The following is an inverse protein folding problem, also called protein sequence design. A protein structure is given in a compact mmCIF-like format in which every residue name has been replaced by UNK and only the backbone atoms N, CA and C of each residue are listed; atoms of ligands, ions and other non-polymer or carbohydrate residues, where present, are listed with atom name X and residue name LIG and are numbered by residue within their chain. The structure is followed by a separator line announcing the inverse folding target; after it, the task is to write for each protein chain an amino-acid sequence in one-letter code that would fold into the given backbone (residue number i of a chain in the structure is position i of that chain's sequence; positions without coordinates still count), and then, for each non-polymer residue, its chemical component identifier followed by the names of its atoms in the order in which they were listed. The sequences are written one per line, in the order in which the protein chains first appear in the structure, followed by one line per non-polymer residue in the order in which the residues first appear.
data_IF_176382583334
#
_entry.id   IF_176382583334
#
_cell.length_a   1.000
_cell.length_b   1.000
_cell.length_c   1.000
_cell.angle_alpha   90.00
_cell.angle_beta   90.00
_cell.angle_gamma   90.00
#
_symmetry.space_group_name_H-M   'P 1'
#
loop_
_entity.id
_entity.type
_entity.pdbx_description
1 polymer ?
#
# COMPACT_ATOMS: atom_id res chain seq x y z
N UNK A 1 -4.45 15.41 -12.77
CA UNK A 1 -3.03 14.72 -12.10
C UNK A 1 -3.88 13.35 -10.80
N UNK A 2 -4.34 12.28 -11.68
CA UNK A 2 -4.99 11.17 -11.19
C UNK A 2 -3.97 10.55 -10.80
N UNK A 3 -3.98 9.97 -9.24
CA UNK A 3 -2.98 8.76 -9.35
C UNK A 3 -4.04 7.63 -9.23
N UNK A 4 -3.64 7.18 -10.56
CA UNK A 4 -4.58 5.66 -10.96
C UNK A 4 -3.46 4.59 -10.60
N UNK A 5 -4.81 3.67 -9.77
CA UNK A 5 -3.86 2.03 -9.85
C UNK A 5 -4.25 1.19 -10.72
N UNK A 6 -4.67 1.30 -11.82
CA UNK A 6 -4.62 0.39 -13.24
C UNK A 6 -4.19 -1.41 -12.75
N UNK A 7 -3.19 -1.56 -12.47
CA UNK A 7 -2.56 -2.89 -12.28
C UNK A 7 -3.12 -2.92 -10.32
N UNK A 8 -3.38 -3.88 -9.92
CA UNK A 8 -3.23 -4.98 -8.63
C UNK A 8 -1.53 -5.14 -7.55
N UNK A 9 -1.18 -4.60 -8.77
CA UNK A 9 0.48 -5.08 -8.12
C UNK A 9 0.63 -4.54 -7.12
N UNK A 10 1.21 -5.84 -6.19
CA UNK A 10 1.80 -5.81 -4.44
C UNK A 10 2.53 -6.68 -4.54
N UNK A 11 3.31 -6.39 -4.16
CA UNK A 11 4.66 -7.19 -3.26
C UNK A 11 4.89 -7.06 -2.02
N UNK A 12 5.06 -7.87 -0.97
CA UNK A 12 5.01 -8.23 -0.06
C UNK A 12 6.50 -8.29 0.77
N UNK A 13 7.16 -7.35 1.42
CA UNK A 13 8.88 -7.52 1.60
C UNK A 13 8.74 -8.00 3.09
N UNK A 14 8.79 -9.20 3.42
CA UNK A 14 9.56 -10.00 4.37
C UNK A 14 9.99 -9.55 5.28
N UNK A 15 11.72 -9.00 4.46
CA UNK A 15 12.28 -8.42 5.69
C UNK A 15 11.96 -7.16 6.44
N UNK A 16 11.39 -6.35 5.42
CA UNK A 16 10.55 -5.24 6.60
C UNK A 16 9.26 -5.03 6.95
N UNK A 17 8.56 -6.40 6.37
CA UNK A 17 7.27 -6.36 7.04
C UNK A 17 6.55 -5.43 6.41
N UNK A 18 6.20 -5.42 5.46
CA UNK A 18 5.30 -4.36 4.77
C UNK A 18 4.79 -4.61 3.30
N UNK A 19 3.93 -4.25 2.68
CA UNK A 19 3.36 -4.51 1.75
C UNK A 19 3.45 -3.34 0.76
N UNK A 20 4.54 -3.53 -0.22
CA UNK A 20 4.55 -2.66 -1.68
C UNK A 20 3.72 -2.29 -2.58
N UNK A 21 2.62 -1.24 -2.84
CA UNK A 21 2.06 -1.10 -4.23
C UNK A 21 2.79 -0.32 -4.89
N UNK A 22 2.19 -0.14 -6.24
CA UNK A 22 2.64 1.02 -6.95
C UNK A 22 1.26 1.19 -7.60
N UNK A 23 1.09 3.24 -7.39
CA UNK A 23 0.56 3.89 -8.31
C UNK A 23 0.96 4.61 -9.80
N UNK A 24 -0.08 4.80 -10.51
CA UNK A 24 0.71 5.96 -11.79
C UNK A 24 -0.16 7.08 -11.70
N UNK A 25 0.86 8.03 -11.83
CA UNK A 25 0.43 9.37 -12.05
C UNK A 25 0.49 9.77 -13.42
N UNK A 26 0.10 9.66 -14.36
CA UNK A 26 -0.03 9.50 -16.00
C UNK A 26 1.24 8.59 -16.10
N UNK A 27 2.25 9.18 -16.49
CA UNK A 27 3.82 8.59 -17.00
C UNK A 27 4.70 8.04 -15.71
N UNK A 28 4.39 8.33 -14.89
CA UNK A 28 4.83 8.30 -13.43
C UNK A 28 4.75 7.37 -12.25
N UNK A 29 5.48 6.16 -12.37
CA UNK A 29 5.25 5.21 -10.90
C UNK A 29 5.68 6.14 -9.68
N UNK A 30 4.66 5.69 -8.64
CA UNK A 30 4.44 6.47 -7.11
C UNK A 30 4.92 4.40 -6.62
N UNK A 31 6.16 4.36 -6.16
CA UNK A 31 6.00 3.22 -4.96
C UNK A 31 5.22 3.78 -3.73
N UNK A 32 4.33 2.74 -3.37
CA UNK A 32 3.56 3.08 -1.59
C UNK A 32 4.25 1.79 -0.87
N UNK A 33 4.42 2.50 -0.09
CA UNK A 33 4.92 1.01 1.32
C UNK A 33 4.10 1.01 2.81
N UNK A 34 3.14 0.16 3.13
CA UNK A 34 2.47 -0.26 3.63
C UNK A 34 3.16 -1.00 4.88
N UNK A 35 3.21 -0.78 6.38
CA UNK A 35 3.76 -1.45 7.22
C UNK A 35 2.37 -2.39 8.09
N UNK A 36 2.68 -3.45 8.38
CA UNK A 36 1.79 -4.40 8.76
C UNK A 36 1.12 -4.15 9.81
N UNK A 37 1.83 -3.10 10.91
CA UNK A 37 0.87 -2.08 11.50
C UNK A 37 -0.45 -1.56 11.11
N UNK A 38 0.00 -0.70 10.01
CA UNK A 38 -1.50 -0.30 9.65
C UNK A 38 -2.34 -1.53 9.15
N UNK A 39 -1.93 -2.45 8.47
CA UNK A 39 -2.78 -3.55 8.20
C UNK A 39 -3.73 -4.38 9.39
N UNK A 40 -2.76 -4.51 9.91
CA UNK A 40 -3.32 -4.85 11.82
C UNK A 40 -4.37 -3.70 12.43
N UNK A 41 -3.95 -2.36 12.22
CA UNK A 41 -4.70 -1.38 12.83
C UNK A 41 -6.58 -1.32 12.00
N UNK A 42 -5.61 -2.08 10.76
CA UNK A 42 -7.47 -1.95 9.91
C UNK A 42 -8.35 -3.10 10.30
N UNK A 43 -7.73 -4.56 10.58
CA UNK A 43 -8.44 -5.54 10.52
C UNK A 43 -7.06 -6.35 11.56
N UNK A 44 -8.22 -6.56 12.69
CA UNK A 44 -7.47 -6.78 14.45
C UNK A 44 -7.58 -7.96 14.73
N UNK A 45 -8.02 -8.82 13.34
CA UNK A 45 -8.03 -10.18 13.00
C UNK A 45 -6.62 -10.70 12.50
N UNK A 46 -5.59 -9.69 11.60
CA UNK A 46 -3.67 -10.23 11.55
C UNK A 46 -3.49 -10.28 12.56
N UNK A 47 -2.96 -11.24 13.36
CA UNK A 47 -2.71 -11.90 14.70
C UNK A 47 -1.33 -12.89 13.96
N UNK A 48 -1.56 -13.18 12.57
CA UNK A 48 -0.67 -13.99 11.85
C UNK A 48 0.53 -13.15 10.91
N UNK A 49 1.41 -12.47 11.25
CA UNK A 49 2.66 -11.70 10.59
C UNK A 49 2.60 -13.14 8.95
N UNK A 50 1.82 -13.88 8.34
CA UNK A 50 1.96 -15.19 7.18
C UNK A 50 1.73 -13.37 5.79
N UNK A 51 2.59 -13.55 5.00
CA UNK A 51 2.86 -12.78 3.81
C UNK A 51 1.02 -13.05 3.22
N UNK A 52 0.70 -14.28 3.28
CA UNK A 52 -0.46 -14.54 2.46
C UNK A 52 -1.53 -13.40 3.25
N UNK A 53 -1.73 -13.71 4.74
CA UNK A 53 -2.54 -13.14 5.23
C UNK A 53 -2.72 -11.53 5.65
N UNK A 54 -1.78 -10.97 5.14
CA UNK A 54 -1.39 -9.71 4.74
C UNK A 54 -1.77 -9.02 3.44
N UNK A 55 -1.40 -9.80 2.32
CA UNK A 55 -1.74 -9.25 1.52
C UNK A 55 -3.21 -9.65 1.20
N UNK A 56 -4.20 -10.33 1.95
CA UNK A 56 -5.38 -11.08 1.75
C UNK A 56 -5.96 -9.81 2.19
N UNK A 57 -5.54 -9.38 3.56
CA UNK A 57 -6.59 -7.80 4.61
C UNK A 57 -6.21 -6.77 3.27
N UNK A 58 -4.63 -6.51 2.63
CA UNK A 58 -4.50 -5.37 2.06
C UNK A 58 -5.79 -5.43 0.59
N UNK A 59 -5.74 -6.25 0.17
CA UNK A 59 -7.02 -7.03 -0.59
C UNK A 59 -8.57 -6.10 -0.30
N UNK A 60 -8.86 -6.69 0.64
CA UNK A 60 -10.21 -6.77 1.92
C UNK A 60 -10.46 -4.77 2.36
N UNK A 61 -8.79 -4.44 2.61
CA UNK A 61 -9.07 -2.80 2.64
C UNK A 61 -8.24 -2.38 1.48
N UNK A 62 -8.33 -2.43 0.15
CA UNK A 62 -7.79 -1.94 -0.91
C UNK A 62 -8.20 -0.77 -1.40
N UNK A 63 -9.52 -0.57 -1.04
CA UNK A 63 -10.19 0.76 -1.61
C UNK A 63 -9.76 1.93 -0.10
N UNK A 64 -9.72 1.25 0.94
CA UNK A 64 -8.91 2.36 1.79
C UNK A 64 -7.38 2.85 2.23
N UNK A 65 -6.86 1.79 1.79
CA UNK A 65 -5.27 2.30 1.59
C UNK A 65 -5.25 2.71 0.13
N UNK A 66 -5.78 2.91 -1.10
CA UNK A 66 -5.82 3.59 -2.18
C UNK A 66 -6.06 5.10 -2.13
N UNK A 67 -7.15 5.39 -0.86
CA UNK A 67 -7.51 6.87 -0.14
C UNK A 67 -6.52 6.91 0.40
N UNK A 68 -6.13 6.30 1.27
CA UNK A 68 -4.99 6.96 2.42
C UNK A 68 -3.65 7.13 1.32
N UNK A 69 -3.43 6.56 0.15
CA UNK A 69 -2.39 6.78 -0.67
C UNK A 69 -2.30 8.39 -1.29
N UNK A 70 -3.77 8.21 -2.01
CA UNK A 70 -4.41 9.29 -2.09
C UNK A 70 -3.73 10.33 -1.32
N UNK A 71 -4.32 10.46 -0.42
CA UNK A 71 -3.82 11.54 0.74
C UNK A 71 -2.65 12.01 0.76
N UNK A 72 -1.79 10.90 1.38
CA UNK A 72 -0.70 10.95 1.16
C UNK A 72 0.25 11.26 0.38
N UNK A 73 -0.02 11.16 -1.00
CA UNK A 73 0.50 11.24 -2.39
C UNK A 73 0.20 12.60 -2.36
N UNK A 74 1.51 13.71 -2.33
CA UNK A 74 1.67 14.94 -3.08
C UNK A 74 2.39 15.53 -4.46
N UNK A 75 2.12 15.80 -4.80
CA UNK A 75 2.30 16.40 -6.53
C UNK A 75 4.13 16.39 -6.08
N UNK A 76 5.00 16.03 -5.63
CA UNK A 76 5.81 16.44 -5.63
C UNK A 76 7.67 15.66 -6.56
N UNK A 77 8.63 15.63 -5.95
CA UNK A 77 9.58 15.00 -6.52
C UNK A 77 9.82 13.43 -6.21
N UNK A 78 9.01 13.72 -4.76
CA UNK A 78 8.74 11.95 -4.09
C UNK A 78 7.82 10.55 -5.07
N UNK A 79 8.47 9.56 -5.08
CA UNK A 79 7.97 8.61 -6.29
C UNK A 79 7.74 7.64 -5.09
N UNK A 80 8.25 8.09 -3.29
CA UNK A 80 8.25 6.74 -2.89
C UNK A 80 7.38 7.59 -1.71
N UNK A 81 6.27 6.48 -1.09
CA UNK A 81 5.58 7.52 0.16
C UNK A 81 5.34 6.19 1.04
N UNK A 82 5.66 6.12 1.92
CA UNK A 82 5.51 5.06 3.21
C UNK A 82 4.23 5.31 4.54
N UNK A 83 3.73 4.41 4.01
CA UNK A 83 2.23 4.21 5.27
C UNK A 83 2.49 3.54 5.91
N UNK A 84 2.61 4.00 7.45
CA UNK A 84 2.65 3.54 9.18
C UNK A 84 2.20 4.28 9.83
#
# INVERSE_FOLDING_TARGET
MALNFPNPSRSYDAARHCVCFWGYDNAREVAFQVSDDVLIRLDSKVSCSEAIVLLDTFDRHRDKILLLAKDVYTAGPCNSYKIS
#
